data_IF_998181297350
#
_entry.id   IF_998181297350
#
_cell.length_a   1.000
_cell.length_b   1.000
_cell.length_c   1.000
_cell.angle_alpha   90.00
_cell.angle_beta   90.00
_cell.angle_gamma   90.00
#
_symmetry.space_group_name_H-M   'P 1'
#
loop_
_entity.id
_entity.type
_entity.pdbx_description
1 polymer ?
#
# COMPACT_ATOMS: atom_id res chain seq x y z
N UNK A 1 43.97 15.95 -16.61
CA UNK A 1 42.46 16.40 -16.29
C UNK A 1 42.06 15.84 -15.53
N UNK A 2 41.47 16.53 -14.50
CA UNK A 2 40.96 16.02 -12.95
C UNK A 2 40.32 14.13 -13.28
N UNK A 3 41.03 13.33 -12.33
CA UNK A 3 40.74 12.09 -12.21
C UNK A 3 39.94 12.39 -10.76
N UNK A 4 38.40 11.98 -10.23
CA UNK A 4 38.08 12.23 -8.85
C UNK A 4 38.28 11.09 -8.31
N UNK A 5 39.03 10.79 -7.09
CA UNK A 5 39.18 9.70 -5.96
C UNK A 5 37.81 9.68 -5.65
N UNK A 6 37.75 8.15 -5.63
CA UNK A 6 36.85 7.48 -4.02
C UNK A 6 37.32 6.18 -4.21
N UNK A 7 37.97 6.04 -3.36
CA UNK A 7 38.43 4.45 -2.77
C UNK A 7 37.11 3.99 -1.88
N UNK A 8 37.01 2.21 -1.71
CA UNK A 8 36.26 1.50 -0.98
C UNK A 8 35.53 1.70 0.30
N UNK A 9 34.46 1.41 0.35
CA UNK A 9 34.07 1.03 1.89
C UNK A 9 34.55 -0.32 2.53
N UNK A 10 35.12 -0.14 3.38
CA UNK A 10 35.53 -1.34 4.24
C UNK A 10 35.72 -0.63 5.57
N UNK A 11 35.51 -0.79 6.72
CA UNK A 11 35.26 -2.05 7.80
C UNK A 11 34.06 -1.95 8.77
N UNK A 12 33.41 -3.13 9.26
CA UNK A 12 32.65 -3.42 9.99
C UNK A 12 33.45 -3.38 11.16
N UNK A 13 32.83 -2.63 12.42
CA UNK A 13 33.64 -1.98 13.55
C UNK A 13 33.98 -3.22 14.68
N UNK A 14 35.10 -3.46 15.13
CA UNK A 14 35.24 -4.35 15.74
C UNK A 14 34.96 -4.42 17.37
N UNK A 15 34.38 -3.31 17.78
CA UNK A 15 34.29 -2.89 19.22
C UNK A 15 32.80 -3.52 19.40
N UNK A 16 31.88 -3.10 19.10
CA UNK A 16 30.23 -3.78 18.95
C UNK A 16 30.57 -5.73 18.71
N UNK A 17 30.84 -6.25 18.16
CA UNK A 17 31.17 -7.57 17.94
C UNK A 17 31.69 -8.00 19.37
N UNK A 18 32.50 -7.21 19.93
CA UNK A 18 33.40 -8.01 21.65
C UNK A 18 32.36 -7.96 22.73
N UNK A 19 31.47 -6.25 22.59
CA UNK A 19 30.68 -6.72 23.86
C UNK A 19 29.48 -7.23 23.90
N UNK A 20 28.75 -7.58 22.26
CA UNK A 20 27.83 -8.81 22.54
C UNK A 20 28.15 -9.97 22.79
N UNK A 21 29.44 -10.70 22.40
CA UNK A 21 30.01 -11.52 23.18
C UNK A 21 30.15 -11.78 25.01
N UNK A 22 30.54 -10.78 25.26
CA UNK A 22 30.89 -10.71 27.12
C UNK A 22 29.73 -10.71 27.29
N UNK A 23 28.35 -10.29 26.66
CA UNK A 23 26.90 -10.08 27.36
C UNK A 23 26.19 -11.24 27.47
N UNK A 24 26.31 -12.03 26.78
CA UNK A 24 25.59 -13.84 26.06
C UNK A 24 26.20 -14.88 27.17
N UNK A 25 27.97 -14.97 28.00
CA UNK A 25 28.64 -15.75 28.73
C UNK A 25 27.99 -15.49 29.94
N UNK A 26 27.22 -14.47 30.74
CA UNK A 26 27.26 -13.86 32.01
C UNK A 26 25.43 -14.25 32.57
N UNK A 27 24.53 -15.08 31.93
CA UNK A 27 23.50 -15.57 32.01
C UNK A 27 22.63 -14.70 33.28
N UNK A 28 22.40 -13.83 33.40
CA UNK A 28 22.00 -12.62 34.61
C UNK A 28 21.69 -11.20 34.37
N UNK A 29 20.40 -10.13 34.16
CA UNK A 29 20.61 -8.89 33.77
C UNK A 29 20.11 -8.45 35.38
N UNK A 30 21.71 -8.48 35.99
CA UNK A 30 21.72 -7.53 37.49
C UNK A 30 21.48 -5.97 36.72
N UNK A 31 20.02 -5.15 36.28
CA UNK A 31 20.00 -3.73 36.51
C UNK A 31 20.75 -2.95 37.96
N UNK A 32 21.74 -2.83 37.89
CA UNK A 32 22.15 -1.44 38.82
C UNK A 32 22.66 -0.41 38.32
N UNK A 33 21.74 0.48 38.29
CA UNK A 33 22.23 1.73 38.16
C UNK A 33 23.52 2.68 38.64
N UNK A 34 23.85 3.19 38.04
CA UNK A 34 25.37 4.22 38.98
C UNK A 34 24.23 5.52 39.07
N UNK A 35 24.08 6.10 39.86
CA UNK A 35 23.75 7.59 40.46
C UNK A 35 24.61 8.71 39.78
N UNK A 36 24.35 9.38 38.90
CA UNK A 36 24.31 10.67 39.12
C UNK A 36 24.35 11.15 37.52
N UNK A 37 23.83 12.13 37.49
CA UNK A 37 23.48 13.15 35.83
C UNK A 37 22.46 13.12 35.08
N UNK A 38 21.61 13.27 35.72
CA UNK A 38 19.92 13.38 34.85
C UNK A 38 20.19 14.99 34.08
N UNK A 39 20.74 14.60 32.87
CA UNK A 39 20.45 15.24 31.61
C UNK A 39 19.14 15.16 31.72
N UNK A 40 18.70 16.54 31.42
CA UNK A 40 17.20 16.63 30.83
C UNK A 40 16.73 15.99 30.05
N UNK A 41 16.01 15.05 30.28
CA UNK A 41 15.21 14.26 28.89
C UNK A 41 15.00 15.94 28.17
N UNK A 42 14.91 16.27 26.76
CA UNK A 42 14.11 17.45 26.54
C UNK A 42 12.83 16.87 26.86
N UNK A 43 12.02 18.12 27.27
CA UNK A 43 10.16 17.61 28.19
C UNK A 43 9.97 17.31 26.75
N UNK A 44 9.13 16.40 26.84
CA UNK A 44 8.09 15.88 25.95
C UNK A 44 7.36 17.10 25.85
N UNK A 45 7.20 17.68 23.86
CA UNK A 45 6.42 18.88 23.56
C UNK A 45 4.95 18.89 24.32
N UNK A 46 4.71 19.69 25.22
CA UNK A 46 3.59 20.13 26.19
C UNK A 46 2.86 20.67 24.83
N UNK A 47 2.07 19.77 24.29
CA UNK A 47 0.81 19.91 23.06
C UNK A 47 -0.14 20.58 24.15
N UNK A 48 -0.16 21.72 24.65
CA UNK A 48 -0.80 22.69 25.72
C UNK A 48 -1.84 23.49 25.10
N UNK A 49 -2.45 23.30 23.82
CA UNK A 49 -2.84 24.13 23.27
C UNK A 49 -4.13 23.39 22.36
N UNK A 50 -5.04 23.26 22.10
CA UNK A 50 -6.34 22.24 20.99
C UNK A 50 -6.10 22.84 19.80
N UNK A 51 -5.33 23.87 19.82
CA UNK A 51 -4.38 24.16 18.26
C UNK A 51 -3.57 23.20 17.79
N UNK A 52 -2.40 23.07 18.96
CA UNK A 52 -1.35 22.52 18.56
C UNK A 52 -1.75 21.36 18.26
N UNK A 53 -2.81 20.46 19.07
CA UNK A 53 -3.72 18.57 18.64
C UNK A 53 -3.46 18.56 17.69
N UNK A 54 -4.71 19.79 17.24
CA UNK A 54 -5.30 19.48 15.39
C UNK A 54 -4.41 19.56 14.84
N UNK A 55 -3.25 20.84 14.67
CA UNK A 55 -2.19 20.62 13.61
C UNK A 55 -1.58 19.27 13.90
N UNK A 56 -1.04 18.68 14.96
CA UNK A 56 0.06 17.41 15.26
C UNK A 56 -1.01 16.15 14.21
N UNK A 57 -2.80 16.54 14.40
CA UNK A 57 -3.67 15.21 14.38
C UNK A 57 -3.16 15.48 12.62
N UNK A 58 -3.73 16.89 12.07
CA UNK A 58 -3.80 16.84 10.48
C UNK A 58 -2.51 16.21 10.07
N UNK A 59 -1.26 16.78 10.57
CA UNK A 59 0.17 15.98 10.23
C UNK A 59 -0.11 15.04 10.11
N UNK A 60 -0.45 14.02 10.95
CA UNK A 60 -0.35 12.39 10.60
C UNK A 60 -1.26 11.65 9.85
N UNK A 61 -2.34 12.65 9.31
CA UNK A 61 -3.27 12.13 8.41
C UNK A 61 -2.80 12.20 7.02
N UNK A 62 -1.27 13.98 6.90
CA UNK A 62 -0.89 13.56 5.69
C UNK A 62 0.63 12.90 5.68
N UNK A 63 0.77 12.53 6.72
CA UNK A 63 2.41 12.10 6.95
C UNK A 63 2.07 9.80 6.68
N UNK A 64 0.37 9.58 6.38
CA UNK A 64 0.20 8.34 6.21
C UNK A 64 0.21 8.11 4.76
N UNK A 65 1.40 6.89 4.05
CA UNK A 65 1.63 6.85 2.48
C UNK A 65 0.30 6.00 2.33
N UNK A 66 -0.87 5.76 2.81
CA UNK A 66 -2.48 5.45 2.36
C UNK A 66 -3.31 6.67 2.17
N UNK A 67 -4.12 6.33 1.07
CA UNK A 67 -4.78 7.33 0.13
C UNK A 67 -6.20 7.22 1.95
N UNK A 68 -6.28 8.72 2.53
CA UNK A 68 -7.33 8.55 3.72
C UNK A 68 -8.63 9.50 3.04
N UNK A 69 -9.25 9.02 3.57
CA UNK A 69 -11.34 9.70 3.58
C UNK A 69 -11.26 9.73 4.58
N UNK A 70 -11.76 10.92 5.47
CA UNK A 70 -12.80 10.93 6.63
C UNK A 70 -14.09 11.49 5.99
N UNK A 71 -15.40 11.28 6.43
CA UNK A 71 -16.64 10.85 5.95
C UNK A 71 -17.51 11.34 7.20
N UNK A 72 -18.32 12.09 6.77
CA UNK A 72 -19.79 12.36 8.11
C UNK A 72 -20.61 11.00 8.23
N UNK A 73 -21.64 11.33 8.74
CA UNK A 73 -22.80 10.50 8.74
C UNK A 73 -23.60 10.30 8.08
N UNK A 74 -23.32 10.68 6.80
CA UNK A 74 -23.86 10.82 5.79
C UNK A 74 -23.06 10.38 4.11
N UNK A 75 -21.68 9.93 4.87
CA UNK A 75 -20.92 9.49 3.54
C UNK A 75 -20.46 10.14 2.95
N UNK A 76 -21.02 11.68 3.37
CA UNK A 76 -19.79 12.78 2.67
C UNK A 76 -18.78 13.31 3.11
N UNK A 77 -17.44 13.50 1.93
CA UNK A 77 -16.05 13.71 2.66
C UNK A 77 -16.29 15.16 3.46
N UNK A 78 -15.06 14.72 4.41
CA UNK A 78 -15.23 16.31 5.52
C UNK A 78 -13.88 16.25 5.57
N UNK A 79 -12.92 15.37 4.95
CA UNK A 79 -11.61 15.87 5.09
C UNK A 79 -11.02 14.50 4.24
N UNK A 80 -9.79 14.86 2.84
CA UNK A 80 -9.12 13.92 2.78
C UNK A 80 -7.36 14.69 2.54
N UNK A 81 -6.93 13.25 2.82
CA UNK A 81 -5.01 13.68 2.98
C UNK A 81 -4.33 13.92 1.93
N UNK A 82 -3.26 14.13 1.44
CA UNK A 82 -2.37 14.35 0.11
C UNK A 82 -2.54 13.17 -0.84
N UNK A 83 -2.68 11.77 0.02
CA UNK A 83 -2.42 10.39 -0.47
C UNK A 83 -3.72 10.23 -1.88
N UNK A 84 -4.67 10.60 -0.89
CA UNK A 84 -5.85 10.44 -1.68
C UNK A 84 -6.05 11.15 -2.94
N UNK A 85 -5.45 12.50 -2.70
CA UNK A 85 -5.62 13.28 -3.76
C UNK A 85 -4.44 12.28 -5.25
N UNK A 86 -3.33 12.21 -4.93
CA UNK A 86 -2.70 11.57 -5.46
C UNK A 86 -2.86 10.58 -6.25
N UNK A 87 -3.59 9.60 -5.54
CA UNK A 87 -4.32 8.78 -6.05
C UNK A 87 -5.15 8.29 -6.67
N UNK A 88 -6.75 9.42 -6.36
CA UNK A 88 -7.60 9.58 -7.14
C UNK A 88 -7.71 11.18 -8.03
N UNK A 89 -6.86 11.91 -7.75
CA UNK A 89 -7.07 12.96 -8.68
C UNK A 89 -8.08 13.97 -8.22
N UNK A 90 -8.51 13.50 -7.28
CA UNK A 90 -9.56 15.01 -6.69
C UNK A 90 -9.17 15.58 -5.55
N UNK A 91 -9.04 16.83 -6.05
CA UNK A 91 -8.73 17.94 -5.20
C UNK A 91 -9.20 17.84 -3.74
N UNK A 92 -9.06 18.37 -2.53
CA UNK A 92 -9.63 18.12 -1.16
C UNK A 92 -11.03 19.17 -1.50
N UNK A 93 -10.90 20.08 -2.15
CA UNK A 93 -12.22 21.33 -2.49
C UNK A 93 -13.25 20.40 -3.56
N UNK A 94 -12.63 19.75 -3.96
CA UNK A 94 -13.62 18.88 -4.83
C UNK A 94 -14.29 17.79 -4.76
N UNK A 95 -13.46 17.20 -3.51
CA UNK A 95 -14.04 15.82 -2.74
C UNK A 95 -15.13 17.03 -1.34
N UNK A 96 -14.77 17.44 -1.01
CA UNK A 96 -15.35 18.44 0.15
C UNK A 96 -17.13 18.17 0.14
N UNK A 97 -17.70 17.66 0.98
CA UNK A 97 -19.11 17.23 0.97
C UNK A 97 -19.94 16.55 0.01
N UNK A 98 -18.77 16.47 -0.95
CA UNK A 98 -19.59 15.29 -2.02
C UNK A 98 -19.59 13.69 -1.46
N UNK A 99 -20.55 12.95 -1.79
CA UNK A 99 -20.83 11.89 -1.36
C UNK A 99 -19.57 10.77 -2.22
N UNK A 100 -18.14 10.06 -1.26
CA UNK A 100 -17.59 9.48 -1.46
C UNK A 100 -17.84 8.33 -2.60
N UNK A 101 -18.97 7.54 -2.45
CA UNK A 101 -19.61 6.66 -3.97
C UNK A 101 -19.43 7.46 -5.08
N UNK A 102 -20.07 8.37 -4.99
CA UNK A 102 -20.11 9.62 -6.67
C UNK A 102 -18.52 9.77 -6.61
N UNK A 103 -17.17 9.66 -6.00
CA UNK A 103 -16.26 10.63 -6.29
C UNK A 103 -15.38 8.94 -7.30
N UNK A 104 -15.56 7.84 -6.54
CA UNK A 104 -14.55 7.05 -6.16
C UNK A 104 -14.90 5.40 -6.33
N UNK A 105 -16.29 5.29 -6.30
CA UNK A 105 -17.25 3.92 -6.54
C UNK A 105 -17.24 3.84 -8.42
N UNK A 106 -16.78 2.93 -9.03
CA UNK A 106 -17.28 2.63 -10.28
C UNK A 106 -19.23 2.54 -10.38
N UNK A 107 -19.70 2.26 -11.47
CA UNK A 107 -20.66 2.23 -11.50
C UNK A 107 -21.69 1.33 -11.46
N UNK A 108 -20.71 0.38 -11.64
CA UNK A 108 -21.11 -1.33 -12.12
C UNK A 108 -21.29 -1.95 -10.27
N UNK A 109 -20.72 -1.28 -9.42
CA UNK A 109 -20.63 -1.54 -7.55
C UNK A 109 -21.76 -1.49 -6.51
N UNK A 110 -22.90 -0.90 -7.05
CA UNK A 110 -24.06 -0.83 -6.40
C UNK A 110 -24.53 -1.89 -5.18
N UNK A 111 -24.46 -3.28 -5.34
CA UNK A 111 -23.91 -3.93 -4.42
C UNK A 111 -23.08 -3.75 -3.40
N UNK A 112 -21.85 -3.54 -3.84
CA UNK A 112 -20.38 -3.17 -2.45
C UNK A 112 -21.27 -2.21 -1.77
N UNK A 113 -21.82 -1.32 -2.50
CA UNK A 113 -22.28 0.03 -1.63
C UNK A 113 -23.07 -0.31 -0.70
N UNK A 114 -24.26 -1.24 -0.69
CA UNK A 114 -24.90 -1.44 -0.38
C UNK A 114 -24.07 -2.29 1.44
N UNK A 115 -23.44 -3.36 1.03
CA UNK A 115 -23.08 -4.21 2.22
C UNK A 115 -22.09 -3.02 2.54
N UNK A 116 -21.32 -2.23 1.98
CA UNK A 116 -20.35 -1.29 3.16
C UNK A 116 -21.21 -0.64 3.70
N UNK A 117 -22.34 0.02 3.63
CA UNK A 117 -23.52 1.03 4.46
C UNK A 117 -24.29 0.25 5.68
N UNK A 118 -24.66 -1.67 5.03
CA UNK A 118 -25.11 -2.03 6.37
C UNK A 118 -24.00 -2.68 7.27
N UNK A 119 -22.80 -2.71 7.32
CA UNK A 119 -21.88 -3.08 8.00
C UNK A 119 -21.30 -1.77 8.73
N UNK A 120 -21.35 -0.86 8.37
CA UNK A 120 -20.80 0.19 8.76
C UNK A 120 -21.87 0.60 10.02
N UNK A 121 -23.41 0.75 9.62
CA UNK A 121 -24.47 1.12 10.27
C UNK A 121 -24.43 0.33 11.44
N UNK A 122 -24.34 -0.97 11.44
CA UNK A 122 -23.71 -2.01 12.34
C UNK A 122 -22.46 -2.03 13.59
N UNK A 123 -21.86 -0.41 13.03
CA UNK A 123 -20.65 -0.30 13.53
C UNK A 123 -19.48 -1.36 13.45
N UNK A 124 -19.61 -2.36 12.44
CA UNK A 124 -18.52 -3.07 11.91
C UNK A 124 -17.65 -2.63 11.23
N UNK A 125 -16.28 -3.13 11.26
CA UNK A 125 -14.97 -2.77 10.08
C UNK A 125 -15.32 -3.47 8.86
N UNK A 126 -14.80 -2.74 7.78
CA UNK A 126 -15.00 -3.14 6.68
C UNK A 126 -13.74 -3.32 5.56
N UNK A 127 -13.58 -4.48 5.38
CA UNK A 127 -11.97 -4.62 4.50
C UNK A 127 -11.78 -5.31 2.92
N UNK A 128 -12.00 -4.97 2.20
CA UNK A 128 -12.02 -5.66 1.27
C UNK A 128 -10.49 -5.04 -0.50
N UNK A 129 -10.32 -6.40 -0.85
CA UNK A 129 -9.63 -5.81 -2.27
C UNK A 129 -10.70 -5.37 -3.41
N UNK A 130 -10.70 -4.07 -3.76
CA UNK A 130 -11.85 -4.05 -4.67
C UNK A 130 -11.15 -3.12 -6.06
N UNK A 131 -12.16 -2.51 -6.80
CA UNK A 131 -11.97 -1.20 -7.68
C UNK A 131 -11.96 0.11 -7.71
N UNK A 132 -11.60 0.72 -7.72
CA UNK A 132 -11.78 2.48 -7.65
C UNK A 132 -11.95 3.08 -8.70
N UNK A 133 -12.56 4.05 -9.16
CA UNK A 133 -12.42 4.67 -10.21
C UNK A 133 -12.00 6.19 -9.84
N UNK A 134 -10.48 6.92 -10.80
CA UNK A 134 -10.35 7.95 -10.53
C UNK A 134 -10.74 9.24 -10.96
N UNK A 135 -10.27 10.37 -10.97
CA UNK A 135 -10.99 11.34 -11.83
C UNK A 135 -11.32 11.53 -13.24
N UNK A 136 -10.31 10.85 -13.87
CA UNK A 136 -10.12 10.32 -15.43
C UNK A 136 -10.83 9.02 -16.03
N UNK A 137 -11.47 8.57 -14.94
CA UNK A 137 -12.32 7.17 -15.47
C UNK A 137 -11.24 5.98 -15.59
N UNK A 138 -9.79 6.28 -14.86
CA UNK A 138 -9.02 4.50 -15.06
C UNK A 138 -9.30 4.29 -13.49
N UNK A 139 -9.45 2.85 -13.83
CA UNK A 139 -9.75 2.12 -12.54
C UNK A 139 -8.46 1.73 -11.95
N UNK A 140 -8.83 1.55 -10.17
CA UNK A 140 -7.32 1.35 -9.72
C UNK A 140 -7.65 0.09 -8.67
N UNK A 141 -6.90 -0.80 -8.33
CA UNK A 141 -6.83 -1.55 -7.74
C UNK A 141 -6.41 -1.34 -6.19
N UNK A 142 -7.34 -1.66 -5.14
CA UNK A 142 -7.09 -1.04 -4.03
C UNK A 142 -7.38 -1.70 -3.02
N UNK A 143 -6.74 -1.94 -2.00
CA UNK A 143 -7.13 -2.67 -1.15
C UNK A 143 -8.32 -1.63 0.10
N UNK A 144 -9.56 -1.78 0.25
CA UNK A 144 -10.17 -0.62 0.62
C UNK A 144 -10.60 -1.19 2.25
N UNK A 145 -10.57 -0.19 3.51
CA UNK A 145 -10.86 -0.43 4.76
C UNK A 145 -11.91 0.69 5.00
N UNK A 146 -12.90 0.11 5.79
CA UNK A 146 -13.90 1.52 5.95
C UNK A 146 -14.18 1.10 8.08
N UNK A 147 -13.94 2.25 8.44
CA UNK A 147 -13.96 1.99 9.86
C UNK A 147 -14.86 3.19 10.59
N UNK A 148 -16.21 2.67 11.02
CA UNK A 148 -16.98 4.07 11.77
C UNK A 148 -16.49 4.43 12.99
N UNK A 149 -16.43 5.80 13.19
CA UNK A 149 -15.66 6.56 14.44
C UNK A 149 -16.64 6.89 14.80
N UNK A 150 -16.23 6.30 16.34
CA UNK A 150 -17.35 6.68 17.68
C UNK A 150 -17.29 7.54 18.46
N UNK A 151 -17.57 8.04 19.11
CA UNK A 151 -17.36 9.49 20.22
C UNK A 151 -18.42 9.40 21.41
N UNK A 152 -18.31 8.87 22.04
CA UNK A 152 -19.44 8.79 23.53
C UNK A 152 -20.59 7.57 23.17
N UNK A 153 -20.46 6.74 22.35
CA UNK A 153 -21.30 5.65 21.90
C UNK A 153 -22.05 5.92 20.60
N UNK A 154 -21.85 6.99 19.70
CA UNK A 154 -22.15 7.58 18.84
C UNK A 154 -21.46 7.81 17.36
N UNK A 155 -22.15 6.96 16.12
CA UNK A 155 -21.32 7.03 15.39
C UNK A 155 -20.95 8.43 14.84
N UNK A 156 -20.22 9.28 14.22
CA UNK A 156 -19.67 10.27 14.21
C UNK A 156 -19.47 10.75 12.59
N UNK A 157 -18.83 9.49 12.25
CA UNK A 157 -17.74 9.67 10.80
C UNK A 157 -17.81 8.37 10.60
N UNK A 158 -16.68 8.20 9.70
CA UNK A 158 -16.31 7.08 8.76
C UNK A 158 -15.08 7.14 8.46
N UNK A 159 -13.69 6.38 9.11
CA UNK A 159 -12.48 6.57 8.55
C UNK A 159 -12.27 5.46 7.31
N UNK A 160 -12.29 6.01 6.09
CA UNK A 160 -11.86 5.16 4.77
C UNK A 160 -10.35 5.19 4.54
N UNK A 161 -9.79 3.93 4.28
CA UNK A 161 -8.44 3.80 4.11
C UNK A 161 -8.45 2.80 2.91
N UNK A 162 -7.48 3.49 1.72
CA UNK A 162 -7.27 2.92 0.43
C UNK A 162 -5.73 2.95 0.05
N UNK A 163 -5.39 1.46 0.15
CA UNK A 163 -3.98 0.70 -0.25
C UNK A 163 -4.01 0.84 -1.82
N UNK A 164 -2.85 1.30 -2.49
CA UNK A 164 -2.95 0.91 -4.03
C UNK A 164 -2.07 -0.55 -4.24
N UNK A 165 -2.45 -1.43 -4.71
CA UNK A 165 -2.34 -3.05 -4.52
C UNK A 165 -2.33 -3.13 -6.29
N UNK A 166 -2.36 -2.24 -6.91
CA UNK A 166 -1.52 -2.86 -8.39
C UNK A 166 -0.39 -3.14 -8.91
N UNK A 167 0.64 -2.97 -8.16
CA UNK A 167 1.56 -2.97 -8.19
C UNK A 167 2.06 -4.70 -7.65
N UNK A 168 0.83 -4.84 -6.74
CA UNK A 168 1.38 -6.24 -5.85
C UNK A 168 0.85 -7.35 -6.77
N UNK A 169 -0.62 -6.95 -7.25
CA UNK A 169 -1.60 -7.26 -8.47
C UNK A 169 -0.18 -7.70 -9.55
N UNK A 170 -0.01 -7.20 -10.11
CA UNK A 170 0.82 -6.86 -11.64
C UNK A 170 2.21 -8.11 -10.94
N UNK A 171 2.47 -8.20 -9.90
CA UNK A 171 3.75 -9.08 -9.90
C UNK A 171 3.66 -10.69 -9.46
N UNK A 172 2.17 -10.29 -8.66
CA UNK A 172 1.60 -11.69 -8.75
C UNK A 172 0.80 -12.33 -10.21
N UNK A 173 0.23 -11.62 -10.85
CA UNK A 173 -0.14 -12.60 -12.10
C UNK A 173 0.82 -12.99 -13.20
N UNK A 174 2.32 -12.35 -13.15
CA UNK A 174 3.37 -11.96 -13.45
C UNK A 174 3.69 -13.22 -13.32
N UNK A 175 3.95 -13.21 -11.90
CA UNK A 175 4.71 -14.62 -11.43
C UNK A 175 3.92 -16.23 -11.77
N UNK A 176 2.55 -16.00 -11.49
CA UNK A 176 1.36 -17.15 -11.81
C UNK A 176 1.83 -17.04 -13.23
N UNK A 177 1.77 -16.56 -13.86
CA UNK A 177 2.23 -16.79 -15.66
C UNK A 177 2.98 -17.38 -15.63
N UNK A 178 4.86 -16.68 -15.14
CA UNK A 178 6.08 -17.89 -15.73
C UNK A 178 6.10 -19.42 -14.98
N UNK A 179 4.85 -19.40 -13.88
CA UNK A 179 5.26 -21.13 -13.16
C UNK A 179 3.99 -21.84 -14.14
N UNK A 180 2.86 -21.30 -14.47
CA UNK A 180 2.19 -21.66 -16.15
C UNK A 180 2.77 -22.15 -17.12
N UNK A 181 4.08 -21.19 -17.40
CA UNK A 181 4.72 -21.19 -18.89
C UNK A 181 5.48 -22.30 -18.42
N UNK A 182 6.21 -22.41 -17.08
CA UNK A 182 7.34 -23.49 -17.13
C UNK A 182 6.70 -24.82 -16.96
N UNK A 183 5.51 -25.17 -16.57
CA UNK A 183 4.65 -26.25 -16.37
C UNK A 183 4.33 -26.73 -17.50
N UNK A 184 3.95 -25.78 -18.26
CA UNK A 184 3.47 -26.43 -19.93
C UNK A 184 4.88 -26.74 -20.51
N UNK A 185 6.48 -26.04 -20.43
CA UNK A 185 7.31 -26.11 -20.87
C UNK A 185 7.75 -28.03 -20.24
N UNK A 186 7.36 -28.57 -19.28
CA UNK A 186 7.87 -29.13 -18.44
C UNK A 186 6.92 -30.45 -19.31
N UNK A 187 5.87 -30.28 -19.42
CA UNK A 187 4.44 -31.22 -20.07
C UNK A 187 4.36 -31.02 -20.93
N UNK A 188 4.62 -30.31 -22.26
CA UNK A 188 4.50 -30.17 -23.36
C UNK A 188 4.85 -31.54 -24.08
N UNK A 189 4.25 -32.30 -24.91
CA UNK A 189 4.51 -33.61 -25.80
C UNK A 189 5.41 -32.82 -27.13
N UNK A 190 4.18 -31.39 -27.31
CA UNK A 190 5.09 -30.86 -28.60
C UNK A 190 4.63 -29.70 -28.38
N UNK A 191 6.26 -29.09 -29.47
CA UNK A 191 6.20 -27.71 -29.44
C UNK A 191 5.15 -26.69 -29.55
N UNK A 192 4.40 -27.09 -30.76
CA UNK A 192 3.23 -26.23 -30.80
C UNK A 192 2.26 -26.19 -30.12
N UNK A 193 1.69 -27.22 -29.13
CA UNK A 193 1.25 -26.87 -27.71
C UNK A 193 1.86 -25.95 -27.08
N UNK A 194 2.95 -26.48 -26.68
CA UNK A 194 3.41 -24.83 -25.53
C UNK A 194 3.63 -23.84 -26.64
N UNK A 195 3.80 -23.43 -27.58
CA UNK A 195 3.87 -21.98 -28.33
C UNK A 195 2.24 -21.94 -28.31
N UNK A 196 1.17 -22.05 -28.12
CA UNK A 196 -0.10 -21.88 -28.09
C UNK A 196 -0.66 -21.82 -26.57
N UNK A 197 0.00 -22.67 -25.68
CA UNK A 197 -0.17 -22.09 -24.28
C UNK A 197 0.47 -20.86 -23.62
N UNK A 198 1.74 -21.01 -24.38
CA UNK A 198 2.28 -19.40 -24.08
C UNK A 198 1.70 -18.51 -24.61
N UNK A 199 1.24 -18.06 -25.83
CA UNK A 199 0.29 -17.26 -26.49
C UNK A 199 -0.56 -16.85 -25.77
N UNK A 200 -1.54 -17.68 -24.82
CA UNK A 200 -2.70 -17.52 -24.24
C UNK A 200 -2.52 -17.09 -22.91
N UNK A 201 -1.28 -17.56 -22.42
CA UNK A 201 -1.12 -17.11 -20.84
C UNK A 201 -0.25 -15.27 -21.12
N UNK A 202 0.19 -15.03 -22.06
CA UNK A 202 0.48 -13.93 -22.36
C UNK A 202 -0.92 -12.82 -23.04
N UNK A 203 -1.59 -13.90 -23.62
CA UNK A 203 -2.84 -12.98 -23.83
C UNK A 203 -3.88 -12.35 -22.40
N UNK A 204 -3.54 -12.79 -21.56
CA UNK A 204 -4.28 -12.56 -20.05
C UNK A 204 -3.21 -11.16 -19.39
N UNK A 205 -2.53 -11.10 -19.57
CA UNK A 205 -1.50 -10.01 -19.18
C UNK A 205 -2.08 -9.10 -19.77
N UNK A 206 -1.62 -9.10 -21.51
CA UNK A 206 -1.27 -7.60 -22.38
C UNK A 206 -2.07 -8.16 -23.24
N UNK A 207 -2.51 -7.47 -24.22
CA UNK A 207 -2.63 -7.30 -25.60
C UNK A 207 -2.04 -7.88 -26.54
N UNK A 208 -2.20 -9.42 -26.53
CA UNK A 208 -1.42 -9.83 -27.53
C UNK A 208 -1.53 -10.30 -28.32
N UNK A 209 -2.70 -9.58 -29.69
CA UNK A 209 -3.25 -9.72 -31.18
C UNK A 209 -1.92 -10.01 -31.81
N UNK A 210 -0.98 -9.27 -31.76
CA UNK A 210 0.27 -8.67 -32.77
C UNK A 210 1.34 -9.85 -31.87
N UNK A 211 1.19 -10.85 -30.99
CA UNK A 211 2.79 -11.60 -30.05
C UNK A 211 2.80 -12.91 -31.73
N UNK A 212 4.16 -13.19 -31.66
CA UNK A 212 4.31 -14.16 -32.48
C UNK A 212 5.39 -15.15 -31.99
N UNK A 213 5.41 -16.07 -31.84
CA UNK A 213 6.54 -16.81 -31.78
C UNK A 213 7.25 -17.47 -33.18
N UNK A 214 7.98 -16.95 -33.19
CA UNK A 214 9.24 -17.76 -34.22
C UNK A 214 10.47 -18.44 -34.25
N UNK A 215 10.20 -19.62 -34.87
CA UNK A 215 11.73 -20.45 -34.66
C UNK A 215 12.38 -19.68 -36.16
N UNK A 216 13.55 -19.64 -35.74
CA UNK A 216 14.83 -19.49 -37.07
C UNK A 216 15.26 -20.43 -37.11
N UNK A 217 15.09 -21.06 -38.26
CA UNK A 217 16.28 -21.96 -39.11
C UNK A 217 17.39 -21.38 -39.87
N UNK A 218 18.97 -21.45 -39.08
CA UNK A 218 19.89 -21.08 -40.51
C UNK A 218 20.22 -21.78 -41.36
N UNK A 219 19.16 -22.57 -41.57
CA UNK A 219 19.37 -23.66 -43.07
C UNK A 219 19.26 -23.31 -43.91
N UNK A 220 18.07 -22.37 -44.05
CA UNK A 220 17.07 -22.46 -45.38
C UNK A 220 17.60 -21.06 -45.89
N UNK A 221 18.70 -20.89 -46.84
CA UNK A 221 18.35 -19.74 -47.33
C UNK A 221 18.77 -20.37 -49.12
#
# INVERSE_FOLDING_TARGET
MGEKITPPARSVDPTRAKFLREALERNTPALSRPSNGVRPVPGKPKLDSTKAQETYLEHLLECAPEAIALLDVEHKVVHVNTEFTRMFGFTPEEAWGRALELLIMPPDRAAEICWLKEMLVQGQRTALETKRQRKDGSLVDVFASATPVMISGQQVGVWAVYRDISDEKRAQSLSSALLRMAEKASSAEDLQQFYAAVHNIVAELMYARNFYIALYDPGNH
#
